data_IF_485568065719
#
_entry.id   IF_485568065719
#
_cell.length_a   1.000
_cell.length_b   1.000
_cell.length_c   1.000
_cell.angle_alpha   90.00
_cell.angle_beta   90.00
_cell.angle_gamma   90.00
#
_symmetry.space_group_name_H-M   'P 1'
#
loop_
_entity.id
_entity.type
_entity.pdbx_description
1 polymer ?
#
# COMPACT_ATOMS: atom_id res chain seq x y z
N UNK A 1 9.97 8.37 -23.99
CA UNK A 1 10.62 8.63 -22.82
C UNK A 1 9.47 8.58 -21.57
N UNK A 2 10.19 7.83 -20.78
CA UNK A 2 9.17 7.73 -19.45
C UNK A 2 8.46 9.00 -18.93
N UNK A 3 7.15 9.05 -18.70
CA UNK A 3 6.94 10.21 -17.68
C UNK A 3 7.76 10.10 -16.23
N UNK A 4 8.48 11.32 -16.46
CA UNK A 4 8.88 11.76 -15.10
C UNK A 4 7.74 12.13 -13.57
N UNK A 5 8.17 10.95 -13.06
CA UNK A 5 7.37 11.48 -11.59
C UNK A 5 7.76 11.39 -9.90
N UNK A 6 7.36 11.92 -9.31
CA UNK A 6 8.00 11.79 -7.85
C UNK A 6 6.90 11.98 -6.86
N UNK A 7 6.94 10.86 -5.98
CA UNK A 7 6.20 11.18 -4.62
C UNK A 7 6.73 11.45 -3.29
N UNK A 8 6.34 12.48 -2.06
CA UNK A 8 6.92 12.12 -1.08
C UNK A 8 5.93 13.23 0.13
N UNK A 9 5.58 11.64 1.39
CA UNK A 9 5.00 12.39 2.52
C UNK A 9 4.57 10.60 3.27
N UNK A 10 3.56 11.06 4.10
CA UNK A 10 3.75 9.72 4.64
C UNK A 10 3.08 9.15 4.41
N UNK A 11 3.67 7.46 4.90
CA UNK A 11 3.33 6.14 4.98
C UNK A 11 2.31 5.75 5.97
N UNK A 12 1.69 4.74 6.00
CA UNK A 12 1.04 4.38 7.30
C UNK A 12 0.85 3.14 6.88
N UNK A 13 0.72 1.69 7.55
CA UNK A 13 0.52 0.84 7.03
C UNK A 13 0.30 -0.60 8.49
N UNK A 14 -1.01 -1.14 8.21
CA UNK A 14 -1.10 -1.72 9.34
C UNK A 14 -1.90 -3.65 8.78
N UNK A 15 -1.67 -4.29 9.35
CA UNK A 15 -1.88 -5.96 9.41
C UNK A 15 -2.65 -6.15 10.49
N UNK A 16 -3.78 -7.03 10.13
CA UNK A 16 -4.51 -7.94 10.83
C UNK A 16 -3.88 -9.00 12.05
N UNK A 17 -2.76 -8.66 12.41
CA UNK A 17 -1.88 -9.64 13.31
C UNK A 17 -1.85 -9.09 14.39
N UNK A 18 -1.81 -10.10 15.64
CA UNK A 18 -2.35 -9.56 16.48
C UNK A 18 -1.37 -8.78 17.69
N UNK A 19 0.11 -8.56 17.14
CA UNK A 19 1.00 -7.59 17.66
C UNK A 19 1.90 -7.23 16.79
N UNK A 20 2.93 -8.11 16.38
CA UNK A 20 3.75 -7.92 16.00
C UNK A 20 3.50 -8.40 14.36
N UNK A 21 3.91 -7.75 13.38
CA UNK A 21 3.99 -7.86 11.71
C UNK A 21 5.42 -9.31 11.55
N UNK A 22 4.91 -10.37 11.82
CA UNK A 22 5.80 -11.42 11.44
C UNK A 22 6.37 -11.33 10.06
N UNK A 23 5.23 -10.48 8.77
CA UNK A 23 5.91 -10.81 7.70
C UNK A 23 7.26 -9.32 7.62
N UNK A 24 7.40 -8.46 8.25
CA UNK A 24 8.31 -7.56 8.25
C UNK A 24 9.73 -8.30 9.44
N UNK A 25 9.13 -8.71 10.72
CA UNK A 25 10.11 -8.67 12.11
C UNK A 25 10.56 -9.98 12.05
N UNK A 26 10.08 -11.18 11.65
CA UNK A 26 11.01 -12.32 11.43
C UNK A 26 12.38 -12.27 11.31
N UNK A 27 12.77 -13.12 11.56
CA UNK A 27 14.01 -14.34 10.91
C UNK A 27 14.11 -14.35 9.31
N UNK A 28 13.29 -15.15 8.74
CA UNK A 28 12.88 -14.97 7.94
C UNK A 28 12.82 -14.28 6.51
N UNK A 29 12.85 -14.86 5.24
CA UNK A 29 12.55 -13.65 4.35
C UNK A 29 11.40 -13.11 4.44
N UNK A 30 11.48 -11.55 3.96
CA UNK A 30 10.47 -10.84 3.83
C UNK A 30 9.22 -11.52 3.36
N UNK A 31 8.15 -11.10 3.57
CA UNK A 31 7.05 -11.19 3.20
C UNK A 31 6.37 -13.38 3.19
N UNK A 32 7.73 -14.34 3.44
CA UNK A 32 7.57 -15.42 3.78
C UNK A 32 6.76 -15.93 5.23
N UNK A 33 6.72 -14.74 6.19
CA UNK A 33 6.38 -15.94 7.48
C UNK A 33 4.85 -15.69 7.52
N UNK A 34 4.15 -16.92 8.52
CA UNK A 34 3.03 -17.38 8.46
C UNK A 34 2.25 -15.71 9.28
N UNK A 35 1.29 -15.03 8.79
CA UNK A 35 0.39 -14.24 9.61
C UNK A 35 0.05 -14.72 10.67
N UNK A 36 -0.27 -13.74 12.05
CA UNK A 36 -0.47 -14.76 13.08
C UNK A 36 -1.88 -15.32 13.27
N UNK A 37 -3.17 -14.98 12.42
CA UNK A 37 -4.24 -15.55 12.54
C UNK A 37 -4.54 -16.59 10.94
N UNK A 38 -2.89 -16.71 10.35
CA UNK A 38 -3.45 -17.62 9.19
C UNK A 38 -3.39 -16.51 7.60
N UNK A 39 -4.41 -16.10 7.89
CA UNK A 39 -4.56 -14.50 7.01
C UNK A 39 -3.78 -13.06 7.30
N UNK A 40 -3.86 -12.73 6.11
CA UNK A 40 -3.36 -11.52 5.94
C UNK A 40 -4.29 -10.08 5.33
N UNK A 41 -5.10 -9.57 6.62
CA UNK A 41 -5.63 -8.16 5.90
C UNK A 41 -4.71 -7.37 6.44
N UNK A 42 -4.78 -6.32 5.30
CA UNK A 42 -3.50 -5.44 5.08
C UNK A 42 -4.25 -4.05 4.66
N UNK A 43 -3.81 -2.80 5.33
CA UNK A 43 -4.16 -1.87 4.85
C UNK A 43 -2.49 -0.88 4.44
N UNK A 44 -2.34 -0.60 3.04
CA UNK A 44 -1.56 0.39 3.20
C UNK A 44 -1.77 1.90 3.14
N UNK A 45 -1.92 2.65 3.29
CA UNK A 45 -2.25 4.08 3.36
C UNK A 45 -0.97 5.39 3.05
N UNK A 46 -1.15 6.12 1.46
CA UNK A 46 -0.13 7.17 1.35
C UNK A 46 -0.52 8.77 1.39
N UNK A 47 -0.08 9.49 2.46
CA UNK A 47 -0.69 10.59 2.20
C UNK A 47 0.17 11.32 1.59
N UNK A 48 0.28 12.38 0.20
CA UNK A 48 1.03 12.67 -0.56
C UNK A 48 1.23 13.94 -0.54
N UNK A 49 2.33 14.63 0.60
CA UNK A 49 2.72 15.82 0.80
C UNK A 49 3.39 16.58 -0.03
N UNK A 50 3.83 16.09 -1.30
CA UNK A 50 4.39 16.85 -2.34
C UNK A 50 4.26 15.73 -3.21
N UNK A 51 3.49 15.95 -4.47
CA UNK A 51 3.96 14.98 -5.47
C UNK A 51 3.84 15.46 -7.43
N UNK A 52 3.89 14.79 -8.39
CA UNK A 52 3.93 14.63 -9.66
C UNK A 52 3.94 13.73 -10.21
N UNK A 53 3.18 13.51 -11.06
CA UNK A 53 3.37 12.96 -12.39
C UNK A 53 3.00 13.36 -13.36
N UNK A 54 4.31 13.79 -14.34
CA UNK A 54 4.28 14.42 -15.51
C UNK A 54 3.88 16.02 -14.77
N UNK A 55 3.26 16.80 -15.76
CA UNK A 55 2.39 17.89 -15.35
C UNK A 55 1.50 18.13 -13.88
N UNK A 56 1.00 16.48 -13.58
CA UNK A 56 0.10 16.20 -12.91
C UNK A 56 0.19 16.62 -11.94
N UNK A 57 -0.31 17.80 -11.20
CA UNK A 57 0.16 17.56 -9.21
C UNK A 57 -0.81 16.77 -8.24
N UNK A 58 0.19 16.03 -7.79
CA UNK A 58 -0.57 15.25 -6.45
C UNK A 58 -0.51 15.20 -4.76
N UNK A 59 -0.28 16.74 -4.56
CA UNK A 59 -0.11 17.24 -3.44
C UNK A 59 -1.51 17.06 -2.41
N UNK A 60 -1.47 16.40 -1.35
CA UNK A 60 -2.74 16.92 -0.44
C UNK A 60 -3.76 15.74 -0.52
N UNK A 61 -3.59 14.52 -1.82
CA UNK A 61 -4.13 13.94 -2.21
C UNK A 61 -3.89 12.77 -1.46
N UNK A 62 -4.78 11.63 -0.92
CA UNK A 62 -4.31 10.33 -0.31
C UNK A 62 -4.91 9.03 -1.07
N UNK A 63 -4.03 7.92 -1.40
CA UNK A 63 -3.73 6.76 -2.06
C UNK A 63 -4.10 5.59 -0.92
N UNK A 64 -4.89 4.90 -1.04
CA UNK A 64 -4.78 3.24 -0.07
C UNK A 64 -5.00 2.39 -0.99
N UNK A 65 -4.35 1.05 -0.21
CA UNK A 65 -4.63 -0.22 -1.10
C UNK A 65 -5.06 -0.82 0.20
N UNK A 66 -6.17 -1.36 -0.11
CA UNK A 66 -5.95 -2.64 0.99
C UNK A 66 -6.34 -3.78 0.34
N UNK A 67 -5.53 -5.20 0.94
CA UNK A 67 -5.40 -6.38 0.74
C UNK A 67 -5.96 -7.55 1.56
N UNK A 68 -5.95 -8.74 0.91
CA UNK A 68 -6.12 -9.94 1.82
C UNK A 68 -5.44 -10.83 0.69
N UNK A 69 -4.80 -11.52 1.77
CA UNK A 69 -3.91 -13.04 1.36
C UNK A 69 -4.62 -14.10 2.52
N UNK A 70 -4.35 -15.33 2.12
CA UNK A 70 -4.71 -16.79 2.57
C UNK A 70 -3.78 -17.45 3.48
N UNK A 71 -2.63 -16.61 3.30
CA UNK A 71 -1.33 -17.22 4.06
C UNK A 71 -0.49 -16.27 3.72
N UNK A 72 1.04 -16.95 3.70
CA UNK A 72 2.12 -15.82 3.86
C UNK A 72 1.97 -15.19 2.34
N UNK A 73 2.35 -13.53 2.73
CA UNK A 73 1.96 -12.25 1.65
C UNK A 73 3.35 -13.18 0.03
N UNK A 74 3.90 -13.42 0.32
CA UNK A 74 4.67 -14.11 -0.51
C UNK A 74 4.20 -15.41 -1.76
N UNK A 75 2.78 -15.77 -0.95
CA UNK A 75 2.76 -17.25 -1.80
C UNK A 75 1.55 -16.81 -2.64
N UNK A 76 0.84 -15.61 -2.61
CA UNK A 76 0.29 -14.97 -3.87
C UNK A 76 -1.07 -15.20 -3.33
N UNK A 77 -2.12 -15.45 -4.51
CA UNK A 77 -3.55 -15.32 -4.27
C UNK A 77 -4.24 -14.14 -3.55
N UNK A 78 -3.49 -12.95 -4.00
CA UNK A 78 -3.89 -11.74 -3.08
C UNK A 78 -5.37 -11.23 -4.13
N UNK A 79 -6.15 -11.22 -3.37
CA UNK A 79 -7.71 -10.12 -3.36
C UNK A 79 -7.00 -8.34 -3.08
N UNK A 80 -6.87 -7.38 -3.81
CA UNK A 80 -6.97 -6.27 -3.41
C UNK A 80 -8.07 -5.45 -4.26
N UNK A 81 -7.82 -4.14 -3.30
CA UNK A 81 -8.42 -2.97 -4.01
C UNK A 81 -7.69 -1.56 -3.74
N UNK A 82 -7.42 -1.21 -4.78
CA UNK A 82 -7.32 0.28 -4.63
C UNK A 82 -8.30 1.66 -4.52
N UNK A 83 -7.65 2.53 -3.56
CA UNK A 83 -8.80 3.43 -3.50
C UNK A 83 -7.75 4.78 -3.40
N UNK A 84 -8.24 5.85 -4.15
CA UNK A 84 -7.90 6.98 -4.76
C UNK A 84 -9.00 8.06 -4.03
N UNK A 85 -8.39 9.15 -2.99
CA UNK A 85 -9.24 9.89 -3.15
C UNK A 85 -9.99 10.93 -3.69
N UNK A 86 -11.78 11.20 -2.70
CA UNK A 86 -12.54 11.32 -3.72
C UNK A 86 -12.56 13.07 -4.43
N UNK A 87 -11.40 13.54 -3.46
CA UNK A 87 -11.04 14.78 -3.88
C UNK A 87 -10.31 15.15 -5.44
N UNK A 88 -9.82 14.03 -5.90
CA UNK A 88 -9.00 13.81 -7.18
C UNK A 88 -9.84 13.94 -8.62
N UNK A 89 -9.61 14.51 -9.14
CA UNK A 89 -9.99 14.98 -10.95
C UNK A 89 -9.31 13.96 -11.93
N UNK A 90 -9.79 13.87 -13.19
CA UNK A 90 -10.25 12.87 -13.96
C UNK A 90 -8.51 12.70 -14.40
N UNK A 91 -7.74 13.86 -14.33
CA UNK A 91 -6.34 14.07 -14.94
C UNK A 91 -5.62 12.85 -13.55
N UNK A 92 -5.77 12.65 -12.05
CA UNK A 92 -5.44 12.70 -10.94
C UNK A 92 -5.59 10.97 -11.08
N UNK A 93 -6.66 10.58 -11.81
CA UNK A 93 -6.88 9.03 -11.75
C UNK A 93 -6.73 8.15 -12.98
N UNK A 94 -6.42 8.71 -14.10
CA UNK A 94 -6.43 8.19 -15.00
C UNK A 94 -4.37 7.64 -15.24
#
# INVERSE_FOLDING_TARGET
MAVSWQLSGSYFENCSCDVVCPCLMSTNAQLTSKPTKGVCDVGLVFHIDKGNYGDVRLDGLNVAMVAHTPGPMAEGNWTAAAYIDGRADDQQTE
#
